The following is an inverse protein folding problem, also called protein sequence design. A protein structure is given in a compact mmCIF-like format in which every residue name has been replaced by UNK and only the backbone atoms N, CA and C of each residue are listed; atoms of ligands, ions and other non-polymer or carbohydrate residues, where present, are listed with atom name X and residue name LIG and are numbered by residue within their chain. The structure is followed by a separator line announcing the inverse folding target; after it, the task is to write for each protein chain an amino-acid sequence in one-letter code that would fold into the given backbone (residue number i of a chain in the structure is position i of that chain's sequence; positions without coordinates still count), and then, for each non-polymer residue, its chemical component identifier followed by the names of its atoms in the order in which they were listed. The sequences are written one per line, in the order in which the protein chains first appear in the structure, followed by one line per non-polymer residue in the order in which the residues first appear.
data_IF_470282498692
#
_entry.id   IF_470282498692
#
_cell.length_a   1.000
_cell.length_b   1.000
_cell.length_c   1.000
_cell.angle_alpha   90.00
_cell.angle_beta   90.00
_cell.angle_gamma   90.00
#
_symmetry.space_group_name_H-M   'P 1'
#
loop_
_entity.id
_entity.type
_entity.pdbx_description
1 polymer ?
#
# COMPACT_ATOMS: atom_id res chain seq x y z
N UNK A 1 17.45 81.39 3.85
CA UNK A 1 17.35 81.83 2.89
C UNK A 1 16.52 80.77 1.99
N UNK A 2 15.26 80.34 1.24
CA UNK A 2 14.66 81.08 0.98
C UNK A 2 13.20 81.43 1.08
N UNK A 3 12.43 82.29 0.50
CA UNK A 3 10.98 82.42 1.00
C UNK A 3 9.82 80.89 0.61
N UNK A 4 8.77 81.26 1.49
CA UNK A 4 7.75 82.04 1.76
C UNK A 4 6.84 82.47 0.53
N UNK A 5 5.27 82.05 0.63
CA UNK A 5 4.24 83.15 1.12
C UNK A 5 3.08 82.24 1.95
N UNK A 6 2.29 82.94 2.78
CA UNK A 6 1.63 83.61 2.88
C UNK A 6 0.28 83.88 2.44
N UNK A 7 -0.63 83.85 2.98
CA UNK A 7 -1.66 84.32 4.06
C UNK A 7 -3.19 84.04 4.03
N UNK A 8 -4.01 83.82 4.94
CA UNK A 8 -4.17 84.32 6.26
C UNK A 8 -5.84 83.00 6.68
N UNK A 9 -6.16 83.22 8.80
CA UNK A 9 -6.29 84.37 8.96
C UNK A 9 -8.03 84.70 8.92
N UNK A 10 -8.65 84.33 10.31
CA UNK A 10 -8.41 84.11 11.26
C UNK A 10 -9.81 83.58 12.66
N UNK A 11 -9.85 83.35 13.34
CA UNK A 11 -10.79 83.23 14.38
C UNK A 11 -11.44 81.66 15.33
N UNK A 12 -11.43 81.75 16.28
CA UNK A 12 -11.70 80.49 17.61
C UNK A 12 -12.65 81.72 18.39
N UNK A 13 -13.99 81.13 19.13
CA UNK A 13 -13.58 80.02 19.68
C UNK A 13 -15.25 79.13 19.96
N UNK A 14 -15.67 78.40 20.94
CA UNK A 14 -14.90 77.50 22.14
C UNK A 14 -15.28 76.39 22.34
N UNK A 15 -14.24 75.66 23.18
CA UNK A 15 -14.45 74.52 23.79
C UNK A 15 -15.65 74.68 24.55
N UNK A 16 -16.52 73.28 24.32
CA UNK A 16 -17.81 73.28 25.57
C UNK A 16 -17.72 71.83 25.76
N UNK A 17 -17.56 71.80 27.10
CA UNK A 17 -16.88 70.21 27.94
C UNK A 17 -18.40 70.20 28.31
N UNK A 18 -19.07 69.05 27.96
CA UNK A 18 -20.30 68.17 28.89
C UNK A 18 -20.52 66.65 29.16
N UNK A 19 -20.25 65.74 29.68
CA UNK A 19 -20.85 64.77 29.79
C UNK A 19 -22.72 64.60 29.10
N UNK A 20 -22.83 64.07 28.16
CA UNK A 20 -24.06 62.89 27.98
C UNK A 20 -23.99 61.70 27.40
N UNK A 21 -24.08 60.84 27.59
CA UNK A 21 -24.70 59.31 26.71
C UNK A 21 -25.86 59.58 25.88
N UNK A 22 -25.81 58.97 24.74
CA UNK A 22 -26.89 57.84 24.52
C UNK A 22 -26.44 56.41 24.55
N UNK A 23 -26.99 55.04 24.81
CA UNK A 23 -26.38 53.65 24.77
C UNK A 23 -27.29 53.43 23.33
N UNK A 24 -26.87 52.92 22.45
CA UNK A 24 -27.03 52.85 21.44
C UNK A 24 -27.31 50.96 21.32
N UNK A 25 -28.54 50.54 21.30
CA UNK A 25 -29.11 48.95 21.75
C UNK A 25 -28.01 48.34 20.64
N UNK A 26 -27.79 46.82 21.69
CA UNK A 26 -27.46 46.14 20.50
C UNK A 26 -28.95 45.00 20.24
N UNK A 27 -29.28 44.29 19.18
CA UNK A 27 -30.58 43.90 19.14
C UNK A 27 -30.47 42.09 19.44
N UNK A 28 -31.26 41.56 20.81
CA UNK A 28 -31.47 40.46 21.26
C UNK A 28 -31.01 39.15 20.80
N UNK A 29 -30.89 38.26 21.92
CA UNK A 29 -30.29 36.71 21.94
C UNK A 29 -31.53 35.94 21.02
N UNK A 30 -31.02 34.85 20.60
CA UNK A 30 -31.89 33.99 20.10
C UNK A 30 -30.94 32.67 20.94
N UNK A 31 -31.90 32.46 21.59
CA UNK A 31 -31.02 30.77 22.45
C UNK A 31 -30.99 29.71 21.89
N UNK A 32 -30.25 29.27 20.96
CA UNK A 32 -30.00 27.89 20.09
C UNK A 32 -28.51 26.81 20.65
N UNK A 33 -29.32 25.93 21.81
CA UNK A 33 -29.01 25.24 22.20
C UNK A 33 -26.66 24.65 21.50
N UNK A 34 -26.32 24.45 21.97
CA UNK A 34 -24.67 23.61 21.56
C UNK A 34 -25.25 22.33 21.00
N UNK A 35 -24.78 22.19 19.75
CA UNK A 35 -24.14 20.54 19.73
C UNK A 35 -22.52 21.10 20.01
N UNK A 36 -21.51 19.89 20.28
CA UNK A 36 -20.33 19.83 20.88
C UNK A 36 -19.15 20.21 20.00
N UNK A 37 -18.81 21.09 19.38
CA UNK A 37 -17.99 21.54 18.13
C UNK A 37 -16.14 21.28 18.63
N UNK A 38 -16.46 19.71 19.11
CA UNK A 38 -15.22 19.34 18.60
C UNK A 38 -14.57 18.39 17.29
N UNK A 39 -15.57 19.28 16.29
CA UNK A 39 -15.15 18.51 15.28
C UNK A 39 -13.72 18.62 14.38
N UNK A 40 -13.61 17.54 13.53
CA UNK A 40 -12.26 17.39 13.72
C UNK A 40 -11.05 18.20 12.69
N UNK A 41 -10.19 18.67 14.10
CA UNK A 41 -9.14 18.98 13.11
C UNK A 41 -8.60 18.29 11.63
N UNK A 42 -8.88 18.90 10.56
CA UNK A 42 -8.80 18.76 9.21
C UNK A 42 -7.71 18.33 8.77
N UNK A 43 -7.38 16.97 8.44
CA UNK A 43 -6.04 16.53 7.79
C UNK A 43 -6.53 17.15 6.57
N UNK A 44 -5.62 18.19 6.14
CA UNK A 44 -5.32 18.76 4.66
C UNK A 44 -4.78 17.74 4.11
N UNK A 45 -5.13 17.32 2.70
CA UNK A 45 -3.98 16.45 2.34
C UNK A 45 -3.13 17.58 1.20
N UNK A 46 -1.95 17.32 1.71
CA UNK A 46 -0.91 18.27 1.07
C UNK A 46 -0.50 17.78 -0.41
N UNK A 47 -0.76 17.79 -1.11
CA UNK A 47 -0.49 17.65 -3.09
C UNK A 47 0.65 18.41 -3.55
N UNK A 48 1.95 17.86 -3.62
CA UNK A 48 2.96 18.88 -3.70
C UNK A 48 4.03 18.29 -3.31
N UNK A 49 5.23 18.38 -3.77
CA UNK A 49 6.93 17.98 -3.87
C UNK A 49 7.20 18.85 -2.45
N UNK A 50 6.39 18.19 -1.69
CA UNK A 50 6.17 18.82 -0.22
C UNK A 50 7.27 17.95 0.89
N UNK A 51 7.97 18.53 2.21
CA UNK A 51 8.06 17.88 3.08
C UNK A 51 7.52 17.80 4.19
N UNK A 52 7.35 16.64 4.75
CA UNK A 52 6.34 16.64 6.02
C UNK A 52 7.06 15.85 7.27
N UNK A 53 6.52 16.38 8.32
CA UNK A 53 7.50 16.07 9.46
C UNK A 53 6.19 15.28 9.99
N UNK A 54 7.14 13.88 10.13
CA UNK A 54 5.85 12.84 10.82
C UNK A 54 5.84 12.64 12.19
N UNK A 55 6.82 13.24 13.15
CA UNK A 55 6.58 13.16 14.24
C UNK A 55 5.68 14.40 14.79
N UNK A 56 5.35 15.48 14.37
CA UNK A 56 4.44 16.00 15.05
C UNK A 56 3.17 16.85 14.42
N UNK A 57 2.87 15.53 13.39
CA UNK A 57 1.52 15.59 12.56
C UNK A 57 0.50 14.79 13.98
N UNK A 58 -0.30 15.86 13.70
CA UNK A 58 -1.84 15.42 14.36
C UNK A 58 -2.69 14.38 13.33
N UNK A 59 -2.86 12.89 14.04
CA UNK A 59 -3.73 12.34 13.03
C UNK A 59 -5.17 12.25 13.51
N UNK A 60 -5.99 11.67 13.22
CA UNK A 60 -7.42 11.60 13.24
C UNK A 60 -7.53 10.71 14.24
N UNK A 61 -7.64 10.29 15.17
CA UNK A 61 -8.14 9.07 16.26
C UNK A 61 -9.54 8.52 16.49
N UNK A 62 -10.41 8.38 15.49
CA UNK A 62 -11.67 7.96 15.53
C UNK A 62 -12.04 6.71 16.31
N UNK A 63 -12.93 6.89 16.82
CA UNK A 63 -13.24 5.27 17.42
C UNK A 63 -14.47 4.30 17.29
N UNK A 64 -14.91 3.65 17.60
CA UNK A 64 -15.65 2.40 17.29
C UNK A 64 -15.45 1.18 16.84
N UNK A 65 -16.25 0.25 15.62
CA UNK A 65 -15.55 -0.90 15.56
C UNK A 65 -14.65 -0.66 14.95
N UNK A 66 -13.19 -0.73 14.85
CA UNK A 66 -11.92 -1.25 13.38
C UNK A 66 -11.46 -2.47 13.25
N UNK A 67 -11.38 -2.89 11.99
CA UNK A 67 -10.68 -4.25 11.25
C UNK A 67 -8.96 -4.13 10.89
N UNK A 68 -8.71 -4.28 11.84
CA UNK A 68 -6.99 -4.13 10.98
C UNK A 68 -6.54 -5.23 10.31
N UNK A 69 -6.15 -4.51 9.20
CA UNK A 69 -4.91 -5.79 7.95
C UNK A 69 -4.08 -5.57 7.90
N UNK A 70 -3.20 -6.40 8.15
CA UNK A 70 -1.79 -6.38 7.80
C UNK A 70 -1.37 -6.47 6.56
N UNK A 71 -1.21 -5.96 5.58
CA UNK A 71 -0.29 -6.10 4.38
C UNK A 71 1.10 -6.51 4.58
N UNK A 72 2.01 -7.11 3.61
CA UNK A 72 3.26 -7.73 4.17
C UNK A 72 4.00 -8.02 2.94
N UNK A 73 5.01 -7.25 2.22
CA UNK A 73 5.30 -7.55 0.73
C UNK A 73 6.64 -8.20 1.29
N UNK A 74 6.96 -9.91 0.60
CA UNK A 74 7.73 -10.51 0.82
C UNK A 74 8.96 -10.42 0.06
N UNK A 75 9.93 -10.22 0.38
CA UNK A 75 11.34 -10.66 -0.26
C UNK A 75 11.72 -12.50 -0.17
N UNK A 76 11.33 -12.81 -0.84
CA UNK A 76 11.93 -14.25 -1.53
C UNK A 76 12.26 -13.87 -2.80
N UNK A 77 13.60 -14.08 -3.06
CA UNK A 77 14.13 -14.25 -4.80
C UNK A 77 13.00 -15.35 -5.41
N UNK A 78 12.99 -15.23 -6.56
CA UNK A 78 13.09 -16.77 -7.21
C UNK A 78 13.41 -17.97 -7.10
N UNK A 79 12.55 -18.69 -6.56
CA UNK A 79 12.89 -20.27 -6.36
C UNK A 79 13.66 -19.81 -4.83
N UNK A 80 13.82 -19.02 -4.48
CA UNK A 80 14.48 -18.91 -2.85
C UNK A 80 12.90 -19.36 -1.91
N UNK A 81 13.83 -20.24 -0.58
CA UNK A 81 12.20 -20.76 0.54
C UNK A 81 12.66 -20.01 1.22
N UNK A 82 13.53 -19.01 1.62
CA UNK A 82 13.27 -17.74 2.74
C UNK A 82 13.09 -17.02 2.05
N UNK A 83 11.95 -15.82 3.11
CA UNK A 83 11.19 -15.18 2.55
C UNK A 83 11.32 -13.64 4.05
N UNK A 84 11.93 -12.21 3.75
CA UNK A 84 12.12 -11.52 4.30
C UNK A 84 11.00 -10.49 4.41
N UNK A 85 10.36 -10.09 5.11
CA UNK A 85 9.10 -8.95 5.35
C UNK A 85 9.84 -7.80 4.81
N UNK A 86 9.59 -7.08 3.92
CA UNK A 86 10.64 -6.28 3.49
C UNK A 86 9.93 -4.61 3.08
N UNK A 87 8.44 -5.37 3.30
CA UNK A 87 7.53 -3.73 3.14
C UNK A 87 6.48 -4.26 3.84
N UNK A 88 6.28 -3.86 4.90
CA UNK A 88 5.12 -3.73 6.15
C UNK A 88 4.38 -2.67 6.55
N UNK A 89 2.75 -2.65 6.28
CA UNK A 89 1.72 -1.93 6.72
C UNK A 89 0.24 -2.23 6.98
N UNK A 90 -0.11 -1.87 8.27
CA UNK A 90 -1.37 -2.04 8.85
C UNK A 90 -2.27 -0.94 8.33
N UNK A 91 -2.96 -1.63 7.65
CA UNK A 91 -4.36 -0.77 6.93
C UNK A 91 -5.53 -1.26 8.24
N UNK A 92 -5.96 0.14 8.82
CA UNK A 92 -7.41 0.03 9.79
C UNK A 92 -8.40 0.76 9.03
N UNK A 93 -9.38 0.22 9.06
CA UNK A 93 -10.62 0.70 8.80
C UNK A 93 -11.71 0.46 9.92
N UNK A 94 -11.81 1.87 10.37
CA UNK A 94 -12.97 2.50 11.13
C UNK A 94 -14.25 2.33 10.95
N UNK A 95 -15.08 1.57 10.84
CA UNK A 95 -16.38 1.03 10.28
C UNK A 95 -17.58 2.20 10.73
N UNK A 96 -17.57 2.56 11.71
CA UNK A 96 -18.67 3.46 11.92
C UNK A 96 -18.16 5.08 11.70
N UNK A 97 -16.84 5.27 11.51
CA UNK A 97 -16.97 6.78 10.57
C UNK A 97 -16.34 6.50 9.37
N UNK A 98 -16.35 5.57 8.55
CA UNK A 98 -15.82 5.32 7.06
C UNK A 98 -14.60 5.89 7.14
N UNK A 99 -13.48 5.79 7.96
CA UNK A 99 -12.22 6.03 7.82
C UNK A 99 -10.63 5.04 7.56
N UNK A 100 -9.83 5.58 7.27
CA UNK A 100 -8.95 4.79 7.07
C UNK A 100 -7.51 5.01 7.76
N UNK A 101 -7.00 4.29 8.03
CA UNK A 101 -5.29 4.81 8.73
C UNK A 101 -4.48 3.76 7.96
N UNK A 102 -3.52 4.27 7.62
CA UNK A 102 -2.21 3.00 7.09
C UNK A 102 -1.37 3.12 7.36
N UNK A 103 -0.65 2.51 8.55
CA UNK A 103 0.89 2.65 9.63
C UNK A 103 1.64 1.94 8.22
N UNK A 104 2.32 3.02 8.12
CA UNK A 104 3.51 1.88 7.61
C UNK A 104 4.77 1.65 8.97
N UNK A 105 5.46 0.33 8.60
CA UNK A 105 6.60 0.35 9.65
C UNK A 105 7.61 0.03 8.96
N UNK A 106 9.16 0.08 8.80
CA UNK A 106 9.93 0.30 8.06
C UNK A 106 10.17 -0.98 8.63
N UNK A 107 11.07 -2.29 7.36
CA UNK A 107 11.91 -3.55 7.49
C UNK A 107 12.77 -3.34 8.89
N UNK A 108 13.86 -2.06 9.04
CA UNK A 108 14.74 -1.91 10.08
C UNK A 108 14.59 -1.12 11.15
N UNK A 109 12.96 -0.98 11.13
CA UNK A 109 12.69 -1.51 12.65
C UNK A 109 12.90 -2.11 14.19
N UNK A 110 13.36 -1.80 14.87
CA UNK A 110 13.78 -2.64 16.22
C UNK A 110 12.57 -3.80 16.54
N UNK A 111 12.95 -5.03 16.69
CA UNK A 111 12.01 -6.47 17.16
C UNK A 111 12.80 -6.66 18.40
N UNK A 112 12.41 -6.91 19.43
CA UNK A 112 12.77 -8.11 20.50
C UNK A 112 12.78 -9.29 19.49
N UNK A 113 13.43 -10.14 18.64
CA UNK A 113 13.45 -10.82 18.45
C UNK A 113 14.83 -12.02 19.16
N UNK A 114 15.26 -11.57 20.06
CA UNK A 114 16.25 -11.89 20.99
C UNK A 114 17.24 -12.84 20.30
N UNK A 115 17.54 -12.48 19.12
CA UNK A 115 18.86 -13.16 18.37
C UNK A 115 19.99 -12.06 19.09
N UNK A 116 21.11 -12.59 19.00
CA UNK A 116 22.78 -12.07 19.71
C UNK A 116 23.31 -10.99 18.25
N UNK A 117 22.97 -11.64 16.98
CA UNK A 117 23.19 -10.44 16.02
C UNK A 117 22.11 -9.18 16.20
N UNK A 118 22.46 -7.93 16.21
CA UNK A 118 21.76 -7.04 16.03
C UNK A 118 20.88 -6.87 14.65
N UNK A 119 21.29 -7.69 13.80
CA UNK A 119 20.35 -7.46 12.46
C UNK A 119 18.94 -8.59 12.85
N UNK A 120 19.52 -9.48 13.59
CA UNK A 120 18.29 -10.28 13.69
C UNK A 120 17.37 -9.85 14.43
N UNK A 121 17.51 -8.58 15.14
CA UNK A 121 16.43 -7.80 15.72
C UNK A 121 15.87 -6.66 15.26
N UNK A 122 15.87 -7.13 13.95
CA UNK A 122 14.94 -5.96 12.77
C UNK A 122 13.69 -6.67 12.41
N UNK A 123 12.40 -6.36 12.23
CA UNK A 123 11.23 -6.80 11.96
C UNK A 123 11.36 -7.38 10.23
N UNK A 124 11.89 -6.97 9.65
CA UNK A 124 11.80 -7.45 8.26
C UNK A 124 12.57 -9.20 8.71
N UNK A 125 13.30 -9.38 9.50
CA UNK A 125 13.77 -10.55 9.67
C UNK A 125 13.30 -11.39 10.63
N UNK A 126 12.25 -11.07 11.49
CA UNK A 126 11.41 -11.82 12.23
C UNK A 126 10.64 -12.55 12.05
N UNK A 127 10.35 -12.45 10.51
CA UNK A 127 8.42 -12.92 9.71
C UNK A 127 9.70 -13.83 9.23
N UNK A 128 10.93 -14.18 8.66
CA UNK A 128 12.19 -15.43 8.32
C UNK A 128 12.70 -16.05 9.35
N UNK A 129 12.45 -15.87 10.55
CA UNK A 129 13.34 -16.64 11.52
C UNK A 129 12.54 -17.06 12.51
N UNK A 130 11.51 -16.63 13.06
CA UNK A 130 10.66 -17.00 13.87
C UNK A 130 8.95 -16.81 13.51
N UNK A 131 8.84 -17.08 12.41
CA UNK A 131 7.39 -17.00 11.72
C UNK A 131 6.62 -15.69 11.73
N UNK A 132 5.49 -16.28 10.88
CA UNK A 132 3.99 -15.47 11.05
C UNK A 132 3.69 -14.66 12.61
N UNK A 133 3.20 -15.65 13.31
CA UNK A 133 2.55 -15.29 14.83
C UNK A 133 4.15 -13.88 15.74
N UNK A 134 4.67 -14.56 15.55
CA UNK A 134 5.83 -13.78 16.11
C UNK A 134 5.95 -12.38 15.37
N UNK A 135 6.42 -12.64 14.44
CA UNK A 135 6.01 -11.12 13.55
C UNK A 135 5.14 -10.38 13.90
N UNK A 136 3.67 -11.07 13.33
CA UNK A 136 2.62 -9.78 13.90
C UNK A 136 2.55 -9.26 15.16
N UNK A 137 3.15 -10.40 16.13
CA UNK A 137 3.20 -9.34 17.67
C UNK A 137 4.24 -8.40 17.52
N UNK A 138 5.18 -8.44 17.09
CA UNK A 138 5.96 -7.34 16.85
C UNK A 138 5.45 -5.95 16.34
N UNK A 139 4.79 -6.50 15.06
CA UNK A 139 3.68 -5.17 14.37
C UNK A 139 2.62 -4.34 15.23
N UNK A 140 2.18 -5.42 15.96
CA UNK A 140 1.36 -4.93 17.10
C UNK A 140 2.10 -4.11 18.06
N UNK A 141 3.07 -4.46 18.78
CA UNK A 141 3.96 -3.42 19.86
C UNK A 141 4.86 -2.06 19.04
N UNK A 142 4.86 -2.45 17.57
CA UNK A 142 5.43 -1.04 17.03
C UNK A 142 4.52 0.14 16.77
N UNK A 143 3.30 -0.63 16.43
CA UNK A 143 2.27 -0.27 16.15
C UNK A 143 1.26 0.63 17.22
N UNK A 144 1.53 0.31 17.75
CA UNK A 144 0.43 0.07 19.48
C UNK A 144 -0.78 -0.04 19.55
N UNK A 145 -1.23 -1.33 18.68
CA UNK A 145 -2.51 -1.34 18.24
C UNK A 145 -2.83 -3.36 19.00
N UNK A 146 -4.09 -2.92 19.27
CA UNK A 146 -4.04 -4.22 20.13
C UNK A 146 -4.35 -5.57 19.49
N UNK A 147 -5.06 -5.59 18.70
CA UNK A 147 -5.48 -6.60 17.34
C UNK A 147 -4.79 -6.50 15.72
N UNK A 148 -4.72 -7.39 15.32
CA UNK A 148 -4.67 -7.88 13.64
C UNK A 148 -5.55 -8.60 13.44
N UNK A 149 -6.33 -8.64 12.85
CA UNK A 149 -7.78 -9.57 12.58
C UNK A 149 -7.48 -10.39 11.22
N UNK A 150 -6.61 -9.30 10.07
CA UNK A 150 -6.18 -10.55 9.08
C UNK A 150 -5.19 -9.88 8.46
N UNK A 151 -4.28 -10.73 7.72
CA UNK A 151 -2.98 -10.57 7.36
C UNK A 151 -3.05 -10.91 5.74
N UNK A 152 -2.33 -10.13 4.49
CA UNK A 152 -1.99 -10.74 3.39
C UNK A 152 -0.80 -10.36 3.48
N UNK A 153 -0.54 -10.95 2.23
CA UNK A 153 1.47 -11.64 2.15
C UNK A 153 1.68 -12.43 0.65
N UNK A 154 2.40 -11.26 0.14
CA UNK A 154 2.42 -11.44 -0.91
C UNK A 154 3.70 -11.37 -1.66
N UNK A 155 4.73 -12.20 -2.36
CA UNK A 155 6.11 -11.60 -2.89
C UNK A 155 5.88 -10.71 -4.12
N UNK A 156 6.84 -10.74 -5.11
CA UNK A 156 7.18 -9.86 -6.30
C UNK A 156 6.45 -9.98 -7.28
N UNK A 157 5.77 -11.44 -7.58
CA UNK A 157 5.23 -11.87 -8.80
C UNK A 157 3.49 -11.44 -8.33
N UNK A 158 3.21 -11.78 -7.22
CA UNK A 158 2.00 -11.81 -6.72
C UNK A 158 1.53 -10.15 -6.22
N UNK A 159 2.36 -9.43 -5.78
CA UNK A 159 2.28 -7.86 -5.81
C UNK A 159 1.90 -7.09 -7.51
N UNK A 160 2.80 -7.68 -8.81
CA UNK A 160 2.67 -7.42 -9.71
C UNK A 160 1.37 -7.56 -10.24
N UNK A 161 0.96 -8.90 -9.97
CA UNK A 161 -0.35 -9.27 -10.85
C UNK A 161 -1.56 -8.11 -9.87
N UNK A 162 -1.47 -8.11 -8.55
CA UNK A 162 -2.66 -7.24 -7.89
C UNK A 162 -2.56 -6.09 -8.52
N UNK A 163 -0.82 -5.55 -8.64
CA UNK A 163 -1.15 -3.75 -9.35
C UNK A 163 -1.96 -3.66 -10.56
N UNK A 164 -1.48 -4.78 -11.71
CA UNK A 164 -2.33 -5.07 -12.97
C UNK A 164 -3.31 -5.25 -12.55
N UNK A 165 -4.06 -5.86 -11.76
CA UNK A 165 -5.37 -6.05 -11.52
C UNK A 165 -5.99 -4.43 -10.83
N UNK A 166 -5.38 -3.74 -10.16
CA UNK A 166 -5.70 -2.65 -10.18
C UNK A 166 -5.57 -1.17 -10.92
N UNK A 167 -5.51 -1.80 -12.15
CA UNK A 167 -5.63 -0.86 -13.36
C UNK A 167 -4.35 -0.08 -13.78
N UNK A 168 -2.83 -0.50 -13.04
CA UNK A 168 -1.80 0.03 -13.87
C UNK A 168 -0.78 -0.89 -14.90
N UNK A 169 -1.32 -1.83 -15.65
CA UNK A 169 -1.35 -3.38 -16.39
C UNK A 169 0.26 -2.51 -16.87
N UNK A 170 0.17 -1.49 -17.88
CA UNK A 170 1.42 -1.26 -18.53
C UNK A 170 2.51 -0.69 -17.57
N UNK A 171 2.38 -0.31 -16.52
CA UNK A 171 3.26 0.29 -15.44
C UNK A 171 3.59 -0.16 -14.57
N UNK A 172 2.73 -1.30 -13.97
CA UNK A 172 3.31 -2.35 -13.26
C UNK A 172 4.77 -2.47 -12.10
N UNK A 173 5.40 -3.01 -13.27
CA UNK A 173 6.61 -3.08 -12.95
C UNK A 173 7.29 -2.02 -12.76
N UNK A 174 7.07 -0.83 -13.44
CA UNK A 174 7.49 0.51 -12.99
C UNK A 174 6.96 0.77 -11.51
N UNK A 175 5.61 0.52 -11.48
CA UNK A 175 5.29 1.25 -9.50
C UNK A 175 5.62 0.53 -9.00
N UNK A 176 6.17 -0.82 -9.10
CA UNK A 176 6.92 -1.47 -7.90
C UNK A 176 8.49 -1.27 -8.07
N UNK A 177 9.52 -0.48 -9.08
CA UNK A 177 10.22 0.05 -9.12
C UNK A 177 10.67 1.36 -7.77
N UNK A 178 9.35 2.14 -8.25
CA UNK A 178 9.52 3.18 -7.96
C UNK A 178 9.67 3.30 -6.46
N UNK A 179 8.20 2.00 -5.70
CA UNK A 179 7.77 2.11 -4.29
C UNK A 179 8.89 0.80 -3.63
N UNK A 180 10.23 0.37 -4.55
CA UNK A 180 11.18 -0.22 -3.91
C UNK A 180 12.62 0.71 -3.91
N UNK A 181 12.17 1.53 -4.14
CA UNK A 181 13.34 2.40 -4.24
C UNK A 181 14.35 2.87 -2.90
N UNK A 182 14.98 2.88 -2.28
CA UNK A 182 16.18 3.21 -1.21
C UNK A 182 17.18 4.42 -1.06
N UNK A 183 18.34 3.86 -2.35
CA UNK A 183 19.13 4.60 -2.66
C UNK A 183 19.26 6.34 -3.18
N UNK A 184 17.79 6.86 -3.55
CA UNK A 184 17.29 8.07 -3.99
C UNK A 184 17.42 8.59 -3.14
N UNK A 185 17.19 8.50 -1.74
CA UNK A 185 16.01 8.99 -1.12
C UNK A 185 17.23 9.60 0.18
N UNK A 186 17.38 10.75 1.03
CA UNK A 186 18.36 10.91 2.06
C UNK A 186 17.49 9.93 3.20
N UNK A 187 16.41 10.01 3.34
CA UNK A 187 15.74 9.19 4.35
C UNK A 187 15.67 7.82 4.54
N UNK A 188 16.17 7.21 3.44
CA UNK A 188 16.79 6.06 3.06
C UNK A 188 15.23 4.91 3.48
N UNK A 189 15.13 4.06 4.04
CA UNK A 189 14.28 3.19 4.07
C UNK A 189 13.04 3.79 4.80
N UNK A 190 13.34 4.67 5.48
CA UNK A 190 11.84 5.35 6.23
C UNK A 190 11.27 6.27 5.14
N UNK A 191 11.66 7.02 3.78
CA UNK A 191 10.92 7.65 3.07
C UNK A 191 10.21 6.26 1.84
N UNK A 192 11.12 5.00 1.81
CA UNK A 192 10.44 3.93 1.24
C UNK A 192 9.17 3.60 1.35
N UNK A 193 8.84 3.28 3.14
CA UNK A 193 8.01 2.96 4.16
C UNK A 193 6.79 3.32 3.66
N UNK A 194 7.38 5.30 4.18
CA UNK A 194 5.79 6.11 4.06
C UNK A 194 5.85 6.46 2.42
N UNK A 195 6.34 6.16 1.50
CA UNK A 195 6.36 6.09 0.07
C UNK A 195 5.25 4.68 -0.29
N UNK A 196 5.38 3.70 -0.09
CA UNK A 196 4.69 2.32 -0.32
C UNK A 196 3.03 2.50 0.56
N UNK A 197 3.02 3.65 1.58
CA UNK A 197 1.89 3.59 2.58
C UNK A 197 1.34 5.08 1.85
N UNK A 198 1.86 5.85 0.94
CA UNK A 198 1.08 6.59 0.20
C UNK A 198 0.67 6.02 -0.93
N UNK A 199 1.59 4.99 -1.94
CA UNK A 199 1.08 4.19 -3.13
C UNK A 199 -0.69 3.89 -2.18
N UNK A 200 -0.54 2.73 -1.62
CA UNK A 200 -1.65 2.03 -0.55
C UNK A 200 -2.70 2.55 -0.50
N UNK A 201 -2.27 3.83 0.17
CA UNK A 201 -3.88 5.15 0.39
C UNK A 201 -4.07 5.51 -1.33
N UNK A 202 -3.69 5.72 -1.80
CA UNK A 202 -3.82 6.42 -3.35
C UNK A 202 -4.37 5.10 -4.20
N UNK A 203 -4.14 3.93 -3.81
CA UNK A 203 -4.54 2.64 -4.79
C UNK A 203 -6.09 2.23 -4.20
N UNK A 204 -6.21 2.75 -2.97
CA UNK A 204 -7.75 2.38 -1.96
C UNK A 204 -8.42 3.39 -2.86
N UNK A 205 -7.73 4.75 -2.54
CA UNK A 205 -8.59 5.86 -3.59
C UNK A 205 -9.26 5.50 -4.97
N UNK A 206 -8.03 4.86 -5.70
CA UNK A 206 -8.52 4.62 -6.86
C UNK A 206 -9.12 3.98 -7.19
N UNK A 207 -9.60 2.70 -6.46
CA UNK A 207 -10.13 1.20 -6.87
C UNK A 207 -11.25 1.18 -5.61
N UNK A 208 -11.47 2.40 -5.11
CA UNK A 208 -12.79 1.33 -4.01
C UNK A 208 -14.02 1.75 -4.80
N UNK A 209 -14.36 2.46 -5.96
CA UNK A 209 -15.87 2.66 -5.90
C UNK A 209 -16.01 2.31 -7.27
N UNK A 210 -15.04 1.02 -7.71
CA UNK A 210 -14.89 0.02 -8.80
C UNK A 210 -14.71 -1.10 -7.62
N UNK A 211 -15.15 -1.76 -6.65
CA UNK A 211 -15.20 -2.92 -6.25
C UNK A 211 -16.51 -3.41 -6.13
N UNK A 212 -17.85 -2.95 -6.00
CA UNK A 212 -19.30 -3.63 -6.24
C UNK A 212 -19.96 -4.42 -7.23
N UNK A 213 -19.11 -3.47 -8.63
CA UNK A 213 -19.55 -4.19 -9.75
C UNK A 213 -18.70 -5.54 -10.29
N UNK A 214 -19.56 -6.12 -11.25
CA UNK A 214 -19.14 -7.48 -11.37
C UNK A 214 -17.49 -7.91 -11.46
N UNK A 215 -16.75 -6.67 -12.30
CA UNK A 215 -15.21 -6.98 -12.27
C UNK A 215 -14.33 -6.43 -11.24
N UNK A 216 -14.62 -5.93 -10.06
CA UNK A 216 -14.55 -5.08 -8.64
C UNK A 216 -14.72 -6.61 -7.82
N UNK A 217 -15.97 -7.25 -7.98
CA UNK A 217 -15.84 -8.58 -7.44
C UNK A 217 -15.25 -9.63 -7.84
N UNK A 218 -14.71 -9.83 -9.05
CA UNK A 218 -13.49 -11.15 -9.75
C UNK A 218 -12.65 -10.55 -9.26
N UNK A 219 -11.97 -9.15 -9.02
CA UNK A 219 -10.76 -8.39 -9.08
C UNK A 219 -10.48 -8.62 -7.63
N UNK A 220 -11.24 -8.83 -6.93
CA UNK A 220 -11.05 -8.92 -4.79
C UNK A 220 -10.84 -10.65 -5.19
N UNK A 221 -11.41 -11.54 -5.64
CA UNK A 221 -11.37 -12.84 -5.45
C UNK A 221 -10.09 -13.17 -6.52
N UNK A 222 -10.01 -12.41 -7.14
CA UNK A 222 -8.38 -12.61 -8.04
C UNK A 222 -7.23 -12.18 -7.11
N UNK A 223 -7.48 -11.15 -6.39
CA UNK A 223 -6.12 -10.52 -5.50
C UNK A 223 -6.35 -11.68 -4.56
N UNK A 224 -6.94 -11.93 -3.68
CA UNK A 224 -7.21 -12.73 -2.68
C UNK A 224 -6.83 -14.10 -2.94
N UNK A 225 -6.64 -14.80 -4.38
CA UNK A 225 -6.08 -15.94 -4.77
C UNK A 225 -4.66 -15.95 -5.43
N UNK A 226 -4.11 -15.09 -5.55
CA UNK A 226 -2.90 -14.23 -5.66
C UNK A 226 -2.19 -14.04 -4.05
N UNK A 227 -2.68 -13.75 -3.24
CA UNK A 227 -2.38 -13.73 -1.81
C UNK A 227 -2.17 -15.09 -0.81
N UNK A 228 -1.04 -14.92 -0.12
CA UNK A 228 -1.37 -15.74 1.33
C UNK A 228 -2.09 -15.07 2.60
N UNK A 229 -3.15 -15.32 2.36
CA UNK A 229 -3.92 -14.28 4.18
C UNK A 229 -4.51 -15.12 4.31
N UNK A 230 -5.65 -14.91 5.37
CA UNK A 230 -6.88 -15.63 6.16
C UNK A 230 -7.95 -14.56 5.92
N UNK A 231 -7.64 -13.09 4.93
CA UNK A 231 -9.06 -12.63 4.60
C UNK A 231 -9.80 -13.17 4.21
N UNK A 232 -11.27 -13.73 4.25
CA UNK A 232 -12.18 -14.18 2.91
C UNK A 232 -12.31 -13.30 2.25
N UNK A 233 -13.49 -13.45 0.83
CA UNK A 233 -14.07 -12.45 -0.17
C UNK A 233 -14.78 -11.75 1.21
N UNK A 234 -15.72 -12.95 1.50
CA UNK A 234 -16.95 -12.14 2.20
C UNK A 234 -16.73 -11.09 3.62
N UNK A 235 -15.59 -11.60 4.19
CA UNK A 235 -15.14 -10.42 5.20
C UNK A 235 -14.64 -8.90 4.64
N UNK A 236 -13.73 -9.41 3.17
CA UNK A 236 -13.27 -8.26 2.43
C UNK A 236 -14.54 -7.50 2.02
N UNK A 237 -15.81 -8.05 1.21
CA UNK A 237 -16.92 -7.47 0.94
C UNK A 237 -17.67 -6.33 1.91
N UNK A 238 -17.48 -7.37 3.50
CA UNK A 238 -18.52 -6.96 4.63
C UNK A 238 -17.22 -5.52 4.73
N UNK A 239 -16.22 -5.23 4.77
CA UNK A 239 -15.34 -4.02 5.13
C UNK A 239 -15.68 -2.74 4.60
N UNK A 240 -16.04 -3.28 3.03
CA UNK A 240 -16.25 -2.27 1.92
C UNK A 240 -17.63 -1.81 2.14
N UNK A 241 -18.51 -2.45 2.39
CA UNK A 241 -19.71 -2.46 2.16
C UNK A 241 -19.71 -1.88 3.18
N UNK A 242 -19.48 -1.89 4.51
CA UNK A 242 -19.94 -1.22 5.70
C UNK A 242 -19.02 0.48 5.55
N UNK A 243 -17.86 0.60 5.05
CA UNK A 243 -17.19 1.52 4.45
C UNK A 243 -17.62 2.56 3.91
N UNK A 244 -18.17 2.06 2.38
CA UNK A 244 -19.34 2.91 1.62
C UNK A 244 -20.64 3.17 2.66
N UNK A 245 -21.34 2.50 3.14
CA UNK A 245 -22.56 2.72 3.60
C UNK A 245 -22.09 4.27 4.68
N UNK A 246 -20.93 4.61 5.17
CA UNK A 246 -20.72 5.66 6.16
C UNK A 246 -19.69 6.74 5.37
N UNK A 247 -19.96 6.46 3.95
CA UNK A 247 -19.99 7.65 3.32
C UNK A 247 -17.78 7.83 2.67
N UNK A 248 -17.50 6.45 2.96
CA UNK A 248 -16.36 6.45 2.27
C UNK A 248 -16.20 6.34 0.68
N UNK A 249 -15.59 6.90 -0.37
CA UNK A 249 -15.43 6.45 -1.64
C UNK A 249 -14.11 7.59 -2.26
N UNK A 250 -13.84 7.08 -3.26
CA UNK A 250 -12.68 7.79 -4.13
C UNK A 250 -12.67 9.30 -3.98
N UNK A 251 -13.86 10.04 -3.87
CA UNK A 251 -13.60 11.50 -3.53
C UNK A 251 -13.80 11.76 -2.07
N UNK A 252 -13.03 10.95 -1.57
CA UNK A 252 -13.02 11.40 -0.26
C UNK A 252 -11.41 11.48 0.65
N UNK A 253 -10.55 12.04 0.47
CA UNK A 253 -9.02 12.06 0.12
C UNK A 253 -9.30 12.72 1.23
N UNK A 254 -9.38 13.33 2.64
CA UNK A 254 -9.88 13.69 3.96
C UNK A 254 -9.61 12.48 4.90
N UNK A 255 -10.81 11.45 4.59
CA UNK A 255 -11.09 10.44 5.08
C UNK A 255 -9.98 9.36 5.28
N UNK A 256 -8.78 9.47 4.56
CA UNK A 256 -8.07 8.15 4.78
C UNK A 256 -6.25 9.33 5.30
N UNK A 257 -5.83 8.41 5.90
CA UNK A 257 -3.85 9.14 5.91
C UNK A 257 -3.28 7.84 6.42
N UNK A 258 -1.81 8.44 6.13
CA UNK A 258 -0.61 7.76 6.30
C UNK A 258 0.15 8.16 7.29
N UNK A 259 0.37 7.34 8.67
CA UNK A 259 1.36 7.11 9.37
C UNK A 259 2.36 6.81 9.20
N UNK A 260 3.70 6.61 10.02
CA UNK A 260 4.82 5.67 9.97
C UNK A 260 5.07 5.60 11.85
N UNK A 261 5.33 4.28 12.11
CA UNK A 261 5.57 3.57 13.06
C UNK A 261 7.57 2.96 13.18
N UNK A 262 8.46 2.67 14.23
CA UNK A 262 7.61 4.52 15.01
C UNK A 262 7.88 5.35 14.57
N UNK A 263 7.63 6.30 15.11
CA UNK A 263 7.94 8.01 15.15
C UNK A 263 8.71 8.55 14.75
N UNK A 264 9.15 9.74 13.69
CA UNK A 264 10.54 9.95 13.75
C UNK A 264 10.61 11.34 12.76
N UNK A 265 11.05 12.28 13.78
CA UNK A 265 11.81 13.01 13.02
C UNK A 265 12.53 13.68 11.70
N UNK A 266 12.05 12.92 10.54
CA UNK A 266 12.49 12.76 9.50
C UNK A 266 11.64 13.35 8.20
N UNK A 267 11.78 14.89 8.05
CA UNK A 267 10.88 15.07 7.18
C UNK A 267 11.27 14.46 5.94
N UNK A 268 10.16 13.96 5.72
CA UNK A 268 9.62 12.89 4.06
C UNK A 268 9.55 13.68 3.48
N UNK A 269 9.50 13.39 2.04
CA UNK A 269 9.52 13.67 1.04
C UNK A 269 7.95 12.98 0.43
N UNK A 270 6.44 13.83 0.26
CA UNK A 270 5.41 13.59 -0.09
C UNK A 270 5.73 13.38 -2.04
N UNK A 271 5.37 11.74 -2.07
CA UNK A 271 5.25 11.88 -3.43
C UNK A 271 3.61 11.86 -3.44
N UNK A 272 2.95 12.29 -4.71
CA UNK A 272 1.98 12.11 -5.55
C UNK A 272 2.41 10.79 -6.68
N UNK A 273 1.04 10.00 -6.52
CA UNK A 273 1.26 9.07 -7.53
C UNK A 273 -0.34 8.62 -8.46
N UNK A 274 -1.17 9.26 -8.09
CA UNK A 274 -2.30 9.87 -8.96
C UNK A 274 -1.91 10.53 -10.46
N UNK A 275 -2.82 9.48 -11.09
CA UNK A 275 -2.41 9.40 -12.56
C UNK A 275 -2.81 10.35 -13.55
N UNK A 276 -2.34 11.87 -13.10
CA UNK A 276 -2.24 12.84 -14.32
C UNK A 276 -0.82 12.44 -14.94
N UNK A 277 0.23 12.05 -14.38
CA UNK A 277 1.74 12.07 -15.22
C UNK A 277 2.51 11.09 -14.20
N UNK A 278 1.93 9.73 -15.04
CA UNK A 278 3.49 8.85 -13.99
C UNK A 278 4.51 8.48 -14.82
N UNK A 279 4.45 9.01 -16.06
CA UNK A 279 5.69 9.26 -17.00
C UNK A 279 7.03 10.73 -16.35
N UNK A 280 5.62 11.63 -15.55
CA UNK A 280 7.45 12.00 -15.19
C UNK A 280 7.40 11.60 -13.50
N UNK A 281 6.80 11.08 -12.77
CA UNK A 281 7.30 10.19 -11.75
C UNK A 281 8.70 9.36 -12.01
N UNK A 282 7.54 8.83 -13.23
CA UNK A 282 9.23 7.94 -13.94
C UNK A 282 9.97 8.54 -14.32
N UNK A 283 9.89 9.33 -15.13
CA UNK A 283 11.19 10.15 -15.75
C UNK A 283 12.02 10.60 -14.66
N UNK A 284 11.44 11.36 -13.77
CA UNK A 284 12.11 12.06 -12.54
C UNK A 284 12.68 11.10 -12.03
N UNK A 285 12.82 9.77 -11.73
CA UNK A 285 12.71 8.46 -11.04
C UNK A 285 13.76 8.05 -12.19
N UNK A 286 14.15 7.52 -13.12
CA UNK A 286 15.10 7.22 -13.96
C UNK A 286 16.13 8.15 -14.29
N UNK A 287 15.89 9.30 -14.73
CA UNK A 287 17.03 10.34 -13.70
C UNK A 287 18.21 9.94 -12.84
N UNK A 288 17.44 10.30 -11.92
CA UNK A 288 18.02 9.95 -10.45
C UNK A 288 18.63 8.33 -10.85
N UNK A 289 18.10 7.21 -11.08
CA UNK A 289 18.34 6.02 -11.13
C UNK A 289 19.57 5.69 -11.80
N UNK A 290 19.74 6.63 -13.50
CA UNK A 290 20.74 6.21 -14.32
C UNK A 290 21.99 7.26 -13.83
N UNK A 291 21.92 8.41 -12.43
CA UNK A 291 22.79 8.87 -12.11
C UNK A 291 23.57 7.97 -10.88
N UNK A 292 22.63 7.36 -10.45
CA UNK A 292 22.83 6.36 -8.77
C UNK A 292 23.26 4.97 -9.46
N UNK A 293 22.69 4.49 -10.25
CA UNK A 293 23.10 3.02 -10.30
C UNK A 293 23.87 2.81 -11.53
N UNK A 294 24.28 3.78 -12.92
CA UNK A 294 24.27 3.69 -14.01
C UNK A 294 23.31 3.17 -14.97
N UNK A 295 23.54 2.39 -16.05
CA UNK A 295 22.95 2.31 -17.59
C UNK A 295 22.16 0.65 -17.45
N UNK A 296 23.30 -0.01 -16.26
CA UNK A 296 22.68 -1.34 -16.54
C UNK A 296 22.03 -2.64 -14.95
N UNK A 297 21.33 -2.74 -15.36
CA UNK A 297 20.79 -4.33 -14.97
C UNK A 297 19.64 -4.38 -15.24
N UNK A 298 19.01 -3.74 -16.30
CA UNK A 298 18.00 -4.52 -17.08
C UNK A 298 17.89 -6.12 -17.57
N UNK A 299 17.71 -6.90 -16.42
CA UNK A 299 17.29 -8.56 -16.50
C UNK A 299 16.45 -8.50 -17.79
N UNK A 300 16.84 -8.93 -18.54
CA UNK A 300 16.30 -9.05 -19.74
C UNK A 300 14.79 -9.53 -19.48
N UNK A 301 13.62 -9.20 -20.17
CA UNK A 301 12.41 -9.94 -19.78
C UNK A 301 12.20 -11.25 -19.93
N UNK A 302 13.40 -11.90 -20.93
CA UNK A 302 13.35 -13.66 -21.28
C UNK A 302 14.47 -14.58 -19.76
N UNK A 303 14.63 -13.46 -19.04
CA UNK A 303 15.64 -14.12 -18.17
C UNK A 303 15.09 -14.71 -17.15
N UNK A 304 13.63 -14.35 -16.84
CA UNK A 304 11.88 -15.12 -15.69
C UNK A 304 12.15 -16.19 -16.52
N UNK A 305 12.15 -16.01 -17.68
CA UNK A 305 10.90 -17.13 -18.80
C UNK A 305 12.48 -18.31 -18.93
N UNK A 306 13.44 -17.83 -19.34
CA UNK A 306 14.78 -18.60 -19.03
C UNK A 306 15.02 -19.41 -17.89
N UNK A 307 14.73 -18.68 -16.79
CA UNK A 307 14.68 -19.26 -15.33
C UNK A 307 13.40 -20.54 -15.70
N UNK A 308 12.17 -20.32 -15.98
CA UNK A 308 11.30 -21.43 -16.00
C UNK A 308 11.26 -22.28 -16.80
N UNK A 309 11.93 -22.10 -17.42
CA UNK A 309 12.14 -22.99 -19.22
C UNK A 309 12.61 -24.08 -18.46
N UNK A 310 13.84 -23.61 -18.00
CA UNK A 310 15.33 -24.81 -17.85
C UNK A 310 14.78 -25.28 -16.30
N UNK A 311 14.58 -24.73 -15.48
CA UNK A 311 13.37 -25.23 -14.37
C UNK A 311 12.31 -26.26 -14.65
N UNK A 312 11.64 -26.56 -15.92
CA UNK A 312 10.35 -27.07 -16.58
C UNK A 312 11.22 -28.18 -16.92
N UNK A 313 11.62 -27.98 -17.97
CA UNK A 313 12.92 -28.68 -18.60
C UNK A 313 13.71 -29.72 -17.67
N UNK A 314 14.01 -29.17 -16.58
CA UNK A 314 14.75 -30.44 -15.85
C UNK A 314 14.03 -31.28 -15.17
N UNK A 315 12.66 -30.87 -14.45
CA UNK A 315 11.49 -31.70 -13.76
C UNK A 315 10.71 -32.09 -14.62
N UNK A 316 10.82 -32.53 -16.16
CA UNK A 316 10.17 -33.05 -16.89
C UNK A 316 10.71 -34.50 -17.12
N UNK A 317 12.93 -34.88 -16.92
CA UNK A 317 13.17 -35.71 -16.56
C UNK A 317 12.92 -36.81 -15.66
N UNK A 318 12.13 -36.13 -14.53
CA UNK A 318 12.16 -36.63 -13.04
C UNK A 318 10.44 -36.94 -13.19
N UNK A 319 9.58 -36.61 -13.99
CA UNK A 319 8.17 -36.77 -14.10
C UNK A 319 7.37 -38.32 -13.52
N UNK A 320 8.66 -39.26 -13.49
CA UNK A 320 8.39 -40.65 -12.85
C UNK A 320 8.12 -41.07 -11.09
N UNK A 321 8.62 -39.46 -10.69
CA UNK A 321 9.09 -39.00 -9.37
C UNK A 321 8.46 -38.14 -8.39
N UNK A 322 6.77 -38.79 -8.31
CA UNK A 322 6.47 -37.56 -8.31
C UNK A 322 6.70 -36.56 -6.74
N UNK A 323 7.32 -37.39 -6.03
CA UNK A 323 8.08 -36.01 -5.14
C UNK A 323 8.90 -34.93 -5.47
N UNK A 324 9.78 -35.40 -6.31
CA UNK A 324 11.08 -34.75 -6.74
C UNK A 324 10.13 -33.35 -7.53
N UNK A 325 9.14 -33.41 -8.47
CA UNK A 325 8.28 -32.64 -9.43
C UNK A 325 7.64 -31.42 -7.82
N UNK A 326 7.19 -32.35 -7.07
CA UNK A 326 6.58 -31.33 -5.77
C UNK A 326 7.41 -30.62 -5.20
N UNK A 327 8.84 -30.99 -5.04
CA UNK A 327 9.75 -30.24 -4.29
C UNK A 327 10.31 -29.39 -5.07
N UNK A 328 10.19 -29.51 -6.50
CA UNK A 328 10.72 -28.26 -7.26
C UNK A 328 9.84 -27.34 -7.62
N UNK A 329 8.63 -27.75 -7.73
CA UNK A 329 7.25 -27.21 -8.91
C UNK A 329 6.26 -26.27 -7.34
N UNK A 330 6.37 -26.73 -6.20
CA UNK A 330 4.93 -26.43 -5.50
C UNK A 330 5.63 -24.82 -5.27
N UNK A 331 7.25 -24.68 -4.79
CA UNK A 331 7.21 -23.11 -4.27
C UNK A 331 7.03 -22.41 -5.88
N UNK A 332 7.86 -22.80 -6.62
CA UNK A 332 7.56 -21.60 -8.05
C UNK A 332 6.14 -21.14 -8.14
N UNK A 333 5.04 -22.35 -8.29
CA UNK A 333 3.32 -22.07 -8.11
C UNK A 333 3.19 -21.18 -6.56
N UNK A 334 3.68 -21.17 -5.65
CA UNK A 334 3.49 -20.37 -4.69
C UNK A 334 3.75 -18.80 -4.80
N UNK A 335 5.03 -18.88 -5.41
CA UNK A 335 5.52 -17.31 -5.96
C UNK A 335 4.77 -17.08 -7.15
N UNK A 336 3.85 -17.76 -7.88
CA UNK A 336 3.35 -17.17 -8.76
C UNK A 336 4.36 -16.99 -10.45
N UNK A 337 5.14 -18.07 -9.87
CA UNK A 337 6.77 -17.03 -10.74
C UNK A 337 6.67 -17.16 -12.56
N UNK A 338 5.13 -17.50 -12.91
CA UNK A 338 5.17 -16.82 -14.65
C UNK A 338 4.86 -15.74 -14.64
N UNK A 339 4.26 -14.60 -13.80
CA UNK A 339 3.89 -13.24 -13.58
C UNK A 339 4.47 -12.24 -14.13
N UNK A 340 5.50 -12.47 -13.99
CA UNK A 340 7.14 -11.62 -14.04
C UNK A 340 7.42 -11.76 -15.73
N UNK A 341 7.03 -12.65 -16.23
CA UNK A 341 6.96 -13.02 -17.65
C UNK A 341 5.95 -12.03 -18.87
N UNK A 342 6.53 -11.00 -19.28
CA UNK A 342 5.38 -9.95 -20.06
C UNK A 342 5.08 -10.55 -21.60
N UNK A 343 5.82 -11.29 -22.02
CA UNK A 343 5.21 -12.01 -23.09
C UNK A 343 3.78 -13.04 -22.54
N UNK A 344 2.79 -12.61 -23.10
CA UNK A 344 1.45 -13.04 -22.27
C UNK A 344 1.02 -14.63 -22.36
N UNK A 345 1.65 -14.97 -23.90
CA UNK A 345 1.31 -16.45 -24.54
C UNK A 345 2.36 -17.24 -23.78
N UNK A 346 3.83 -16.75 -23.63
CA UNK A 346 4.86 -17.43 -22.99
C UNK A 346 4.62 -17.57 -21.49
N UNK A 347 3.92 -16.70 -20.76
CA UNK A 347 3.56 -16.42 -19.86
C UNK A 347 2.01 -17.85 -19.53
N UNK A 348 1.67 -17.56 -20.24
CA UNK A 348 0.26 -18.46 -20.25
C UNK A 348 0.93 -20.17 -20.64
N UNK A 349 1.72 -20.65 -21.53
CA UNK A 349 2.37 -21.82 -21.64
C UNK A 349 3.05 -22.04 -20.84
N UNK A 350 3.98 -21.73 -19.91
CA UNK A 350 4.68 -22.12 -19.01
C UNK A 350 3.98 -22.07 -17.70
N UNK A 351 3.18 -21.13 -17.02
CA UNK A 351 1.56 -21.73 -16.09
C UNK A 351 1.27 -22.79 -16.42
N UNK A 352 0.80 -23.26 -17.84
CA UNK A 352 -0.31 -24.39 -18.02
C UNK A 352 0.82 -25.68 -17.91
N UNK A 353 1.92 -25.21 -18.19
CA UNK A 353 2.95 -26.27 -18.27
C UNK A 353 3.41 -27.08 -17.03
N UNK A 354 3.55 -25.78 -15.95
CA UNK A 354 3.93 -25.97 -14.67
C UNK A 354 3.08 -26.42 -13.81
N UNK A 355 1.77 -26.19 -13.78
CA UNK A 355 0.48 -26.58 -13.06
C UNK A 355 0.29 -27.91 -13.49
N UNK A 356 0.08 -28.63 -14.36
CA UNK A 356 -0.03 -29.46 -15.12
C UNK A 356 0.97 -30.58 -14.44
N UNK A 357 1.99 -30.21 -14.56
CA UNK A 357 2.59 -31.36 -13.84
C UNK A 357 2.66 -31.52 -12.52
N UNK A 358 2.53 -30.58 -12.23
CA UNK A 358 2.36 -30.09 -10.83
C UNK A 358 1.13 -31.06 -9.36
N UNK A 359 0.16 -30.69 -10.80
CA UNK A 359 -1.23 -31.69 -10.84
C UNK A 359 -1.18 -32.83 -10.46
N UNK A 360 -0.64 -33.40 -11.96
CA UNK A 360 -0.14 -34.71 -12.00
C UNK A 360 0.79 -35.12 -10.74
N UNK A 361 1.59 -34.90 -10.29
CA UNK A 361 2.21 -35.09 -8.94
C UNK A 361 1.70 -35.29 -7.68
N UNK A 362 1.02 -34.64 -7.84
CA UNK A 362 -0.11 -34.14 -6.36
C UNK A 362 -1.34 -35.62 -6.63
N UNK A 363 -1.60 -35.91 -7.47
CA UNK A 363 -2.73 -36.77 -7.70
C UNK A 363 -2.33 -38.31 -7.73
N UNK A 364 -0.66 -38.26 -8.04
CA UNK A 364 0.03 -39.63 -7.97
C UNK A 364 0.10 -40.02 -6.90
N UNK A 365 0.26 -39.08 -5.49
CA UNK A 365 0.11 -38.82 -3.72
C UNK A 365 -0.60 -39.12 -3.46
N UNK A 366 -1.95 -39.09 -3.61
CA UNK A 366 -3.17 -38.95 -3.18
C UNK A 366 -3.19 -37.39 -2.78
N UNK A 367 -2.41 -36.77 -3.05
CA UNK A 367 -2.84 -35.02 -2.93
C UNK A 367 -3.86 -34.21 -3.55
N UNK A 368 -5.23 -35.18 -3.73
CA UNK A 368 -6.13 -34.43 -4.27
C UNK A 368 -6.76 -33.28 -4.45
N UNK A 369 -6.86 -32.64 -2.53
CA UNK A 369 -6.57 -31.69 -2.32
C UNK A 369 -6.09 -30.14 -3.16
N UNK A 370 -4.82 -30.59 -2.60
CA UNK A 370 -3.96 -29.73 -3.49
C UNK A 370 -3.80 -29.46 -5.10
N UNK A 371 -4.54 -30.65 -5.41
CA UNK A 371 -4.39 -30.72 -6.95
C UNK A 371 -5.78 -29.76 -7.45
N UNK A 372 -6.57 -30.31 -6.73
CA UNK A 372 -8.27 -29.65 -6.73
C UNK A 372 -7.79 -27.59 -6.46
N UNK A 373 -6.83 -27.20 -5.95
CA UNK A 373 -7.09 -25.76 -5.42
C UNK A 373 -5.96 -25.40 -6.40
N UNK A 374 -5.05 -26.14 -7.28
CA UNK A 374 -4.29 -25.81 -8.12
C UNK A 374 -5.32 -25.57 -9.89
N UNK A 375 -6.45 -25.99 -10.08
CA UNK A 375 -6.91 -26.27 -11.07
C UNK A 375 -8.11 -24.84 -10.91
N UNK A 376 -9.00 -24.89 -9.67
CA UNK A 376 -9.41 -23.60 -9.49
C UNK A 376 -9.06 -22.47 -9.41
N UNK A 377 -7.85 -22.41 -9.46
CA UNK A 377 -6.73 -21.15 -9.53
C UNK A 377 -6.53 -20.57 -10.72
N UNK A 378 -6.20 -22.07 -11.97
CA UNK A 378 -6.33 -21.92 -13.05
C UNK A 378 -7.36 -21.34 -13.46
N UNK A 379 -8.49 -21.81 -13.32
CA UNK A 379 -10.13 -21.72 -13.49
C UNK A 379 -10.31 -20.06 -13.24
N UNK A 380 -10.10 -19.43 -12.34
CA UNK A 380 -10.05 -17.98 -12.05
C UNK A 380 -9.36 -17.09 -12.52
N UNK A 381 -8.06 -17.86 -12.76
CA UNK A 381 -6.93 -16.33 -13.32
C UNK A 381 -7.80 -16.63 -15.36
N UNK A 382 -7.91 -17.51 -15.98
CA UNK A 382 -8.47 -17.62 -16.95
C UNK A 382 -9.95 -17.30 -17.08
N UNK A 383 -10.65 -16.95 -16.16
CA UNK A 383 -11.97 -16.33 -16.26
C UNK A 383 -11.63 -15.22 -16.06
N UNK A 384 -10.70 -14.37 -15.09
CA UNK A 384 -10.27 -12.89 -15.01
C UNK A 384 -9.29 -12.79 -15.94
N UNK A 385 -8.75 -13.34 -17.02
CA UNK A 385 -8.09 -13.25 -18.29
C UNK A 385 -9.26 -13.14 -19.62
N UNK A 386 -10.20 -13.72 -19.54
CA UNK A 386 -11.69 -14.16 -20.43
C UNK A 386 -12.38 -12.50 -20.78
N UNK A 387 -12.55 -12.04 -19.45
CA UNK A 387 -13.47 -10.59 -19.31
C UNK A 387 -13.09 -9.39 -19.75
N UNK A 388 -11.41 -9.79 -20.30
CA UNK A 388 -10.74 -8.38 -21.24
C UNK A 388 -9.80 -7.83 -20.15
N UNK A 389 -10.23 -8.19 -18.92
CA UNK A 389 -9.31 -7.11 -17.84
C UNK A 389 -7.77 -7.31 -18.13
N UNK A 390 -7.01 -8.09 -18.93
CA UNK A 390 -5.45 -8.74 -18.91
C UNK A 390 -5.71 -8.67 -20.74
N UNK A 391 -5.93 -7.38 -21.04
CA UNK A 391 -5.42 -6.69 -22.18
C UNK A 391 -4.22 -5.51 -22.18
#
# INVERSE_FOLDING_TARGET
MSCGSNEGIPENPPKVNRDSKPIIQQPAETQNIQPNDNAAQVYKPIIGDTSVDIENMDYPMPSGRVISVLITGIDSRLCEKTARADANHLVRFYLDSGQVEVISVPRSTYADAKFTDPRGQLIGNVRLTLGRDRYMKEIRRVTEVNKIDFFVEFGFSQAMGIIEIMGYKDNASNALRVIRSRKVYAAGDKQRSYNQGQFIRQAILRTFDYTDDLMGQLGIRAALALSTTNLSYDAASYILDEMRAHGFNSNTPDRIWVRMMPKSGYNLKVFDYDSSNISNIEAAIESKVQHIVGKNDRKQPEYYANILRGLLAKVEKDTNKPERVIDSLAHPFKQKSWIQIQNVNERIALRDKLCYMLVNAYNKKGKTAEAFEIVKYIEQEDAFRKSGTMK
#
